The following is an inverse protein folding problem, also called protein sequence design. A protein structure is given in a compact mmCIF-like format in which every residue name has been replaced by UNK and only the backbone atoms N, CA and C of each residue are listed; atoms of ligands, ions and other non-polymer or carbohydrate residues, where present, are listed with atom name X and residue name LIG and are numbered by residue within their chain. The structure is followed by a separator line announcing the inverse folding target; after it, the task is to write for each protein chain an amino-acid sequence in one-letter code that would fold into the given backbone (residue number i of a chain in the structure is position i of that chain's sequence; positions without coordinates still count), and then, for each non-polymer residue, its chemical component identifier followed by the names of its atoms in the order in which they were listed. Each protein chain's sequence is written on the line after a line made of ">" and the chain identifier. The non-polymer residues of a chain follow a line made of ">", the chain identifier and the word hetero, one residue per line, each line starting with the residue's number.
data_IF_135034021003
#
_entry.id   IF_135034021003
#
_cell.length_a   1.000
_cell.length_b   1.000
_cell.length_c   1.000
_cell.angle_alpha   90.00
_cell.angle_beta   90.00
_cell.angle_gamma   90.00
#
_symmetry.space_group_name_H-M   'P 1'
#
loop_
_entity.id
_entity.type
_entity.pdbx_description
1 polymer ?
#
# COMPACT_ATOMS: atom_id res chain seq x y z
N UNK A 1 28.00 8.01 63.02
CA UNK A 1 28.35 7.87 61.42
C UNK A 1 27.29 7.54 60.65
N UNK A 2 26.66 8.38 60.22
CA UNK A 2 25.38 8.02 58.74
C UNK A 2 25.45 9.08 58.21
N UNK A 3 25.68 8.35 56.96
CA UNK A 3 25.78 9.17 55.73
C UNK A 3 24.75 10.29 54.70
N UNK A 4 24.75 11.34 54.36
CA UNK A 4 24.21 12.44 53.78
C UNK A 4 23.37 12.56 53.05
N UNK A 5 22.21 12.61 52.67
CA UNK A 5 21.41 13.04 51.47
C UNK A 5 22.22 13.02 50.00
N UNK A 6 21.21 12.65 48.77
CA UNK A 6 21.41 13.69 47.69
C UNK A 6 20.18 13.03 46.90
N UNK A 7 19.19 13.87 47.14
CA UNK A 7 18.12 14.31 46.00
C UNK A 7 17.89 14.14 44.68
N UNK A 8 16.76 13.52 44.26
CA UNK A 8 15.86 13.64 42.67
C UNK A 8 16.79 13.88 41.64
N UNK A 9 17.15 13.40 40.81
CA UNK A 9 16.83 14.34 39.38
C UNK A 9 16.11 12.91 38.52
N UNK A 10 15.20 14.03 38.36
CA UNK A 10 14.24 14.01 37.62
C UNK A 10 14.80 13.93 35.83
N UNK A 11 15.06 12.66 35.16
CA UNK A 11 15.86 12.72 34.06
C UNK A 11 14.23 12.67 32.97
N UNK A 12 13.78 13.82 32.87
CA UNK A 12 12.69 14.19 31.80
C UNK A 12 14.34 14.22 30.10
N UNK A 13 14.19 13.32 29.66
CA UNK A 13 14.60 13.42 28.44
C UNK A 13 14.81 12.53 27.50
N UNK A 14 13.78 12.90 26.24
CA UNK A 14 13.48 13.16 24.81
C UNK A 14 12.94 12.04 24.33
N UNK A 15 11.77 11.71 23.72
CA UNK A 15 11.02 11.28 22.54
C UNK A 15 11.96 11.22 21.76
N UNK A 16 12.80 10.37 21.52
CA UNK A 16 13.48 10.02 19.93
C UNK A 16 12.81 10.04 19.22
N UNK A 17 12.48 11.44 18.71
CA UNK A 17 12.43 11.40 16.70
C UNK A 17 11.44 10.58 16.44
N UNK A 18 10.26 10.49 16.70
CA UNK A 18 9.22 9.94 15.53
C UNK A 18 9.11 10.75 14.35
N UNK A 19 9.89 9.99 13.37
CA UNK A 19 10.19 10.94 12.13
C UNK A 19 8.56 11.30 11.93
N UNK A 20 8.25 12.54 11.89
CA UNK A 20 7.15 12.97 11.02
C UNK A 20 7.61 12.95 9.82
N UNK A 21 7.50 11.73 8.93
CA UNK A 21 7.65 12.19 7.72
C UNK A 21 6.19 12.09 7.31
N UNK A 22 5.69 13.52 6.74
CA UNK A 22 4.68 14.05 6.01
C UNK A 22 4.78 13.02 5.28
N UNK A 23 3.82 11.64 5.41
CA UNK A 23 3.66 10.32 4.03
C UNK A 23 3.37 11.32 2.97
N UNK A 24 4.78 10.94 2.15
CA UNK A 24 4.20 11.31 0.75
C UNK A 24 2.76 11.29 0.63
N UNK A 25 2.12 11.94 -0.23
CA UNK A 25 0.53 12.09 0.01
C UNK A 25 -0.21 10.43 -1.48
N UNK A 26 1.45 10.41 -2.24
CA UNK A 26 1.66 9.78 -3.54
C UNK A 26 1.16 8.62 -2.86
N UNK A 27 -0.25 7.82 -3.86
CA UNK A 27 -0.85 6.82 -3.73
C UNK A 27 0.25 5.98 -4.90
N UNK A 28 1.04 5.32 -4.79
CA UNK A 28 1.91 3.97 -5.74
C UNK A 28 0.79 3.30 -6.53
N UNK A 29 0.43 3.46 -7.94
CA UNK A 29 0.30 2.45 -9.03
C UNK A 29 0.37 1.11 -8.69
N UNK A 30 -0.71 0.32 -8.80
CA UNK A 30 -0.65 -1.12 -8.17
C UNK A 30 -0.37 -1.59 -9.88
N UNK A 31 0.65 -3.27 -9.62
CA UNK A 31 0.96 -3.67 -10.93
C UNK A 31 1.24 -5.07 -10.92
N UNK A 32 0.88 -5.89 -11.83
CA UNK A 32 1.30 -7.42 -11.57
C UNK A 32 2.04 -7.90 -10.79
N UNK A 33 1.83 -8.53 -9.70
CA UNK A 33 2.65 -8.35 -8.83
C UNK A 33 2.58 -8.31 -7.84
N UNK A 34 2.01 -7.18 -7.65
CA UNK A 34 1.75 -6.64 -6.14
C UNK A 34 0.90 -7.41 -5.35
N UNK A 35 1.09 -6.98 -4.12
CA UNK A 35 0.57 -7.95 -2.95
C UNK A 35 -0.75 -7.14 -2.21
N UNK A 36 -1.30 -8.34 -1.54
CA UNK A 36 -2.86 -7.82 -0.93
C UNK A 36 -2.82 -7.79 0.54
N UNK A 37 -3.31 -7.31 0.99
CA UNK A 37 -3.37 -7.48 2.58
C UNK A 37 -3.47 -8.55 3.17
N UNK A 38 -4.00 -9.64 2.35
CA UNK A 38 -4.68 -11.07 2.69
C UNK A 38 -3.49 -11.84 2.33
N UNK A 39 -2.28 -11.52 1.92
CA UNK A 39 -1.43 -12.47 1.12
C UNK A 39 -1.30 -12.80 0.05
N UNK A 40 -2.48 -12.44 -0.54
CA UNK A 40 -2.42 -12.60 -2.24
C UNK A 40 -1.70 -11.71 -3.53
N UNK A 41 -1.88 -12.14 -4.49
CA UNK A 41 -0.94 -10.79 -5.35
C UNK A 41 -1.97 -10.54 -6.52
N UNK A 42 -1.88 -9.41 -7.32
CA UNK A 42 -2.51 -9.32 -8.33
C UNK A 42 -1.78 -10.01 -9.54
N UNK A 43 -1.99 -11.12 -10.39
CA UNK A 43 -2.32 -11.51 -11.54
C UNK A 43 -1.98 -11.06 -12.56
N UNK A 44 -3.14 -10.14 -13.21
CA UNK A 44 -3.84 -9.66 -14.08
C UNK A 44 -3.23 -7.93 -14.43
N UNK A 45 -3.20 -7.20 -15.38
CA UNK A 45 -3.31 -5.81 -15.90
C UNK A 45 -3.26 -5.06 -17.26
N UNK A 46 -2.63 -4.13 -17.44
CA UNK A 46 -2.86 -3.87 -19.10
C UNK A 46 -1.64 -3.84 -19.14
N UNK A 47 -1.69 -4.43 -21.01
CA UNK A 47 -1.25 -5.53 -21.73
C UNK A 47 -0.42 -4.22 -22.37
N UNK A 48 -0.57 -3.01 -22.72
CA UNK A 48 -0.01 -2.19 -23.64
C UNK A 48 0.59 -1.51 -22.75
N UNK A 49 0.27 -0.79 -21.41
CA UNK A 49 0.91 0.14 -20.41
C UNK A 49 1.40 -0.48 -19.12
N UNK A 50 2.59 0.05 -19.38
CA UNK A 50 3.50 -0.52 -18.28
C UNK A 50 3.87 0.23 -17.21
N UNK A 51 4.05 0.26 -15.83
CA UNK A 51 5.09 0.93 -15.26
C UNK A 51 6.10 0.73 -14.65
N UNK A 52 7.46 1.24 -14.58
CA UNK A 52 8.30 0.69 -14.35
C UNK A 52 8.40 -0.84 -14.87
N UNK A 53 8.45 -1.25 -16.20
CA UNK A 53 8.53 -2.68 -16.65
C UNK A 53 7.38 -3.78 -16.44
N UNK A 54 6.35 -3.09 -15.34
CA UNK A 54 5.31 -4.12 -14.98
C UNK A 54 3.91 -3.48 -15.38
N UNK A 55 3.15 -4.23 -16.05
CA UNK A 55 1.90 -4.06 -16.58
C UNK A 55 0.98 -3.65 -15.25
N UNK A 56 0.21 -2.71 -15.50
CA UNK A 56 -0.55 -2.21 -14.58
C UNK A 56 -1.55 -2.35 -14.35
N UNK A 57 -2.29 -2.43 -12.78
CA UNK A 57 -3.58 -3.26 -12.19
C UNK A 57 -4.67 -2.54 -12.31
N UNK A 58 -5.55 -2.20 -13.07
CA UNK A 58 -6.69 -2.00 -13.18
C UNK A 58 -8.10 -2.51 -12.45
N UNK A 59 -8.82 -1.94 -13.11
CA UNK A 59 -10.25 -2.48 -12.23
C UNK A 59 -10.98 -3.40 -13.10
N UNK A 60 -11.02 -4.50 -12.39
CA UNK A 60 -11.88 -5.42 -13.03
C UNK A 60 -10.21 -6.71 -13.37
N UNK A 61 -9.14 -6.17 -12.89
CA UNK A 61 -8.20 -7.86 -12.79
C UNK A 61 -8.26 -8.31 -11.98
N UNK A 62 -8.07 -9.27 -12.29
CA UNK A 62 -7.98 -10.26 -11.19
C UNK A 62 -6.68 -10.58 -10.29
N UNK A 63 -6.67 -11.01 -9.33
CA UNK A 63 -6.11 -11.52 -7.79
C UNK A 63 -6.20 -12.39 -7.00
N UNK A 64 -4.95 -13.13 -7.22
CA UNK A 64 -4.57 -14.21 -6.17
C UNK A 64 -5.43 -13.81 -4.85
N UNK A 65 -5.98 -14.78 -4.04
CA UNK A 65 -6.29 -14.81 -2.58
C UNK A 65 -6.06 -15.82 -1.68
N UNK A 66 -4.98 -16.16 -0.96
CA UNK A 66 -4.65 -17.51 -0.01
C UNK A 66 -5.86 -18.09 0.87
N UNK A 67 -6.83 -16.85 0.98
CA UNK A 67 -7.99 -17.47 1.93
C UNK A 67 -8.96 -18.20 1.33
N UNK A 68 -9.35 -19.27 2.24
CA UNK A 68 -10.51 -20.43 1.40
C UNK A 68 -11.59 -19.51 1.09
N UNK A 69 -12.10 -19.83 -0.04
CA UNK A 69 -13.93 -19.47 -0.61
C UNK A 69 -13.34 -18.24 -0.80
N UNK A 70 -12.26 -17.57 -1.19
CA UNK A 70 -11.61 -16.54 -1.82
C UNK A 70 -10.79 -16.39 -3.49
N UNK A 71 -12.13 -17.11 -4.21
CA UNK A 71 -11.40 -17.40 -5.85
C UNK A 71 -12.31 -16.33 -6.11
N UNK A 72 -11.17 -16.27 -7.86
CA UNK A 72 -11.27 -14.98 -8.27
C UNK A 72 -11.38 -13.73 -8.27
N UNK A 73 -10.57 -13.32 -7.20
CA UNK A 73 -10.90 -12.23 -6.70
C UNK A 73 -10.69 -10.84 -7.67
N UNK A 74 -10.94 -10.43 -7.61
CA UNK A 74 -10.53 -8.81 -9.20
C UNK A 74 -10.70 -7.33 -8.15
N UNK A 75 -9.85 -6.39 -8.74
CA UNK A 75 -10.02 -5.20 -8.37
C UNK A 75 -11.16 -4.82 -8.45
N UNK A 76 -12.14 -4.02 -7.71
CA UNK A 76 -13.23 -3.37 -7.75
C UNK A 76 -13.21 -1.99 -7.37
N UNK A 77 -11.85 -1.36 -6.73
CA UNK A 77 -11.89 0.15 -6.92
C UNK A 77 -10.84 0.73 -7.45
N UNK A 78 -10.46 2.06 -8.51
CA UNK A 78 -9.28 2.74 -8.79
C UNK A 78 -9.86 4.19 -8.82
N UNK A 79 -9.19 4.68 -9.36
CA UNK A 79 -8.99 6.28 -9.73
C UNK A 79 -9.76 6.74 -10.93
N UNK A 80 -11.22 7.51 -11.41
CA UNK A 80 -11.73 8.14 -12.09
C UNK A 80 -10.86 8.93 -13.26
N UNK A 81 -9.35 9.41 -12.57
CA UNK A 81 -9.05 10.86 -13.08
C UNK A 81 -7.65 10.09 -14.13
N UNK A 82 -7.79 8.51 -13.49
CA UNK A 82 -6.11 8.14 -14.27
C UNK A 82 -7.07 6.43 -14.61
N UNK A 83 -6.88 6.87 -16.14
CA UNK A 83 -7.70 5.47 -17.10
C UNK A 83 -6.55 5.62 -17.86
N UNK A 84 -6.88 4.15 -18.30
CA UNK A 84 -5.57 3.24 -18.87
C UNK A 84 -6.61 2.01 -19.58
N UNK A 85 -6.46 2.10 -21.15
CA UNK A 85 -7.08 1.92 -22.13
C UNK A 85 -8.75 1.37 -21.42
N UNK A 86 -8.65 2.49 -21.06
CA UNK A 86 -10.75 2.87 -20.44
C UNK A 86 -11.17 2.40 -19.53
N UNK A 87 -10.09 1.81 -18.79
CA UNK A 87 -10.23 1.55 -17.00
C UNK A 87 -9.71 1.99 -16.21
N UNK A 88 -10.27 2.13 -15.14
CA UNK A 88 -9.96 3.12 -14.08
C UNK A 88 -8.71 1.90 -13.47
N UNK A 89 -7.54 3.16 -13.07
CA UNK A 89 -6.09 2.41 -12.57
C UNK A 89 -6.37 2.39 -11.12
N UNK A 90 -5.89 0.95 -10.49
CA UNK A 90 -5.51 0.59 -9.07
C UNK A 90 -4.55 1.38 -8.55
N UNK A 91 -4.48 1.83 -6.88
CA UNK A 91 -3.29 2.45 -6.33
C UNK A 91 -3.77 1.93 -5.10
N UNK A 92 -2.06 2.38 -4.60
CA UNK A 92 -1.86 1.91 -2.95
C UNK A 92 -3.65 2.19 -1.95
N UNK A 93 -3.42 1.03 -1.26
CA UNK A 93 -5.11 1.20 -0.72
C UNK A 93 -6.62 1.09 -0.96
N UNK A 94 -6.48 0.44 -2.52
CA UNK A 94 -7.80 0.41 -3.21
C UNK A 94 -8.22 -1.19 -2.98
N UNK A 95 -9.44 -1.06 -2.77
CA UNK A 95 -9.95 -2.83 -2.03
C UNK A 95 -10.04 -3.43 -3.62
N UNK A 96 -10.38 -5.11 -3.26
CA UNK A 96 -10.40 -5.87 -4.16
C UNK A 96 -12.05 -6.29 -3.58
N UNK A 97 -12.48 -7.13 -4.35
CA UNK A 97 -14.28 -7.68 -4.24
C UNK A 97 -13.67 -8.65 -2.96
N UNK A 98 -12.61 -9.33 -2.54
CA UNK A 98 -12.62 -9.85 -1.13
C UNK A 98 -12.30 -9.39 -0.23
N UNK A 99 -12.50 -7.99 -0.34
CA UNK A 99 -12.32 -7.04 0.76
C UNK A 99 -11.10 -6.58 1.36
N UNK A 100 -9.85 -7.02 0.44
CA UNK A 100 -8.35 -7.52 0.71
C UNK A 100 -7.96 -5.65 0.12
N UNK A 101 -6.63 -5.30 0.66
CA UNK A 101 -6.51 -3.68 0.17
C UNK A 101 -5.07 -4.04 -0.22
N UNK A 102 -4.99 -3.68 -1.75
CA UNK A 102 -4.04 -3.60 -2.78
C UNK A 102 -2.43 -2.70 -1.97
N UNK A 103 -1.40 -3.15 -2.30
CA UNK A 103 0.04 -3.00 -1.74
C UNK A 103 1.31 -2.63 -2.56
N UNK A 104 0.82 -1.79 -3.31
CA UNK A 104 2.29 -0.91 -4.14
C UNK A 104 3.47 -1.80 -3.47
N UNK A 105 4.20 -2.23 -4.59
CA UNK A 105 5.52 -2.27 -4.28
C UNK A 105 6.15 -0.92 -4.95
N UNK A 106 5.37 0.45 -5.34
CA UNK A 106 6.10 1.22 -5.68
C UNK A 106 5.53 2.57 -5.26
N UNK A 107 5.98 3.22 -3.90
CA UNK A 107 5.28 4.12 -3.71
C UNK A 107 5.84 5.65 -4.36
N UNK A 108 6.64 5.86 -5.35
CA UNK A 108 6.67 7.13 -5.84
C UNK A 108 6.84 6.86 -7.44
N UNK A 109 5.44 6.16 -7.62
CA UNK A 109 5.15 5.98 -9.28
C UNK A 109 3.73 6.48 -9.70
N UNK A 110 3.21 6.94 -8.67
CA UNK A 110 1.49 7.42 -8.66
C UNK A 110 1.04 8.48 -7.74
N UNK A 111 0.03 9.18 -8.00
CA UNK A 111 -0.59 10.36 -7.68
C UNK A 111 -0.40 10.67 -6.35
N UNK A 112 0.26 12.03 -5.78
CA UNK A 112 0.27 12.82 -4.83
C UNK A 112 -1.42 13.48 -4.06
#
# INVERSE_FOLDING_TARGET
>A
MGAAARQGRSFRRRSALGVRHGRPTMRGVIRVGDQTSHGGQVLTGAEKSRVMGQPVARVGDLCSCPMPGHQDCKIVEGDPNVRIEGRMVAFHGHKVSCGATLISSAPNSGRS
#
